data_IF_366083085532
#
_entry.id   IF_366083085532
#
_cell.length_a   1.000
_cell.length_b   1.000
_cell.length_c   1.000
_cell.angle_alpha   90.00
_cell.angle_beta   90.00
_cell.angle_gamma   90.00
#
_symmetry.space_group_name_H-M   'P 1'
#
loop_
_entity.id
_entity.type
_entity.pdbx_description
1 polymer ?
#
# COMPACT_ATOMS: atom_id res chain seq x y z
N UNK A 1 5.09 -9.38 -11.58
CA UNK A 1 5.34 -8.27 -10.75
C UNK A 1 4.04 -7.03 -11.33
N UNK A 2 4.10 -6.33 -9.90
CA UNK A 2 3.47 -4.87 -10.09
C UNK A 2 4.33 -3.94 -9.49
N UNK A 3 4.16 -2.85 -10.09
CA UNK A 3 4.71 -1.50 -9.82
C UNK A 3 3.54 -0.64 -9.67
N UNK A 4 3.83 -0.16 -8.13
CA UNK A 4 2.98 0.66 -7.54
C UNK A 4 3.39 2.35 -8.08
N UNK A 5 2.91 3.46 -7.98
CA UNK A 5 3.10 4.78 -7.84
C UNK A 5 2.75 5.52 -6.94
N UNK A 6 2.93 6.23 -6.69
CA UNK A 6 2.12 7.28 -5.73
C UNK A 6 1.13 7.43 -6.13
N UNK A 7 -0.56 7.63 -5.41
CA UNK A 7 -1.98 7.80 -5.96
C UNK A 7 -2.23 6.57 -6.17
N UNK A 8 -1.50 5.54 -6.38
CA UNK A 8 -2.42 3.88 -7.26
C UNK A 8 -2.68 3.73 -5.57
N UNK A 9 -4.33 2.62 -6.18
CA UNK A 9 -5.34 1.78 -5.17
C UNK A 9 -4.97 0.55 -4.76
N UNK A 10 -4.67 0.29 -4.07
CA UNK A 10 -4.77 -1.14 -3.60
C UNK A 10 -5.47 -1.68 -2.64
N UNK A 11 -5.96 -2.82 -2.19
CA UNK A 11 -6.81 -3.49 -1.41
C UNK A 11 -5.93 -4.18 -0.32
N UNK A 12 -5.71 -4.56 0.60
CA UNK A 12 -5.24 -5.22 1.41
C UNK A 12 -6.32 -6.20 2.20
N UNK A 13 -5.85 -7.68 2.73
CA UNK A 13 -6.67 -8.56 3.24
C UNK A 13 -7.11 -8.10 4.70
N UNK A 14 -5.86 -7.41 4.94
CA UNK A 14 -6.62 -6.90 6.48
C UNK A 14 -6.38 -5.67 6.78
N UNK A 15 -6.10 -5.13 6.17
CA UNK A 15 -6.19 -3.39 6.14
C UNK A 15 -7.29 -2.75 5.36
N UNK A 16 -7.74 -3.37 4.49
CA UNK A 16 -8.59 -2.94 3.21
C UNK A 16 -8.21 -2.05 2.08
N UNK A 17 -8.91 -1.29 1.78
CA UNK A 17 -8.80 -0.07 0.53
C UNK A 17 -7.57 1.14 1.30
N UNK A 18 -6.95 1.33 0.47
CA UNK A 18 -5.75 2.16 0.49
C UNK A 18 -5.56 3.08 -0.68
N UNK A 19 -4.44 4.24 -0.22
CA UNK A 19 -3.78 4.62 -1.62
C UNK A 19 -2.34 4.67 -1.25
N UNK A 20 -1.44 4.51 -2.39
CA UNK A 20 -0.08 4.69 -1.91
C UNK A 20 0.25 5.79 -1.88
N UNK A 21 0.91 6.42 -0.89
CA UNK A 21 1.28 8.08 -0.66
C UNK A 21 2.88 7.89 -0.99
N UNK A 22 3.51 7.00 -0.81
CA UNK A 22 4.85 7.43 -1.07
C UNK A 22 5.52 5.62 -1.10
N UNK A 23 7.04 5.66 -1.99
CA UNK A 23 7.02 4.54 -2.68
C UNK A 23 8.93 4.56 -1.54
N UNK A 24 9.56 3.52 -1.85
CA UNK A 24 10.70 3.52 -0.75
C UNK A 24 11.36 2.30 -1.34
N UNK A 25 12.78 1.55 -1.60
CA UNK A 25 13.23 0.91 -2.12
C UNK A 25 12.72 -0.84 -1.19
N UNK A 26 12.61 -0.71 -0.32
CA UNK A 26 11.49 -1.93 0.48
C UNK A 26 10.28 -1.34 0.95
N UNK A 27 9.39 -0.90 0.98
CA UNK A 27 8.30 -0.30 1.86
C UNK A 27 7.31 0.36 0.64
N UNK A 28 5.70 -0.06 0.78
CA UNK A 28 5.01 0.87 0.05
C UNK A 28 4.32 1.96 1.37
N UNK A 29 4.31 3.25 1.34
CA UNK A 29 3.63 4.08 1.95
C UNK A 29 2.28 4.05 2.01
N UNK A 30 1.00 3.49 2.90
CA UNK A 30 0.21 3.64 1.96
C UNK A 30 -1.34 4.22 3.35
N UNK A 31 -1.94 4.95 2.90
CA UNK A 31 -3.09 5.52 3.94
C UNK A 31 -3.97 4.35 3.35
N UNK A 32 -4.46 3.89 4.21
CA UNK A 32 -5.92 2.88 4.43
C UNK A 32 -6.86 4.23 5.04
N UNK A 33 -8.49 3.42 4.66
CA UNK A 33 -9.27 4.53 4.65
C UNK A 33 -9.80 4.41 6.32
N UNK A 34 -9.27 3.06 6.52
CA UNK A 34 -10.24 2.92 7.86
C UNK A 34 -9.19 2.37 8.77
N UNK A 35 -7.69 2.59 8.42
CA UNK A 35 -6.38 2.15 9.38
C UNK A 35 -5.69 3.15 9.58
N UNK A 36 -5.83 3.70 8.36
CA UNK A 36 -4.66 5.31 8.43
C UNK A 36 -3.33 4.78 7.77
N UNK A 37 -2.48 5.84 7.96
CA UNK A 37 -1.00 5.41 7.26
C UNK A 37 -0.22 3.80 7.96
N UNK A 38 -0.22 3.35 7.48
CA UNK A 38 0.50 2.30 7.01
C UNK A 38 1.49 1.55 6.25
N UNK A 39 2.62 1.12 6.54
CA UNK A 39 3.55 0.75 5.85
C UNK A 39 3.68 -0.95 5.39
N UNK A 40 3.47 -0.74 4.12
CA UNK A 40 3.36 -2.60 3.48
C UNK A 40 5.14 -3.09 2.83
N UNK A 41 5.61 -4.36 3.28
CA UNK A 41 6.62 -4.85 2.81
C UNK A 41 6.49 -4.67 0.89
N UNK A 42 7.48 -4.58 0.43
CA UNK A 42 6.82 -4.39 -1.10
C UNK A 42 6.59 -6.08 -1.54
N UNK A 43 7.36 -7.09 -0.68
CA UNK A 43 6.61 -8.56 -0.91
C UNK A 43 5.34 -9.09 -0.45
N UNK A 44 4.56 -7.97 0.43
CA UNK A 44 3.76 -8.56 0.49
C UNK A 44 2.48 -8.46 -0.37
N UNK A 45 1.86 -9.56 -0.33
CA UNK A 45 0.61 -10.25 -1.18
C UNK A 45 -0.96 -8.71 -1.06
N UNK A 46 -1.29 -8.30 -2.25
CA UNK A 46 -2.35 -7.35 -1.42
C UNK A 46 -3.18 -7.20 -3.39
N UNK A 47 -3.93 -6.55 -2.96
CA UNK A 47 -4.26 -6.37 -4.82
C UNK A 47 -4.80 -4.68 -4.78
#
# INVERSE_FOLDING_TARGET
MQLLGIGSRIKHAEYGLGVVTNVTSKHYWVTFIENGLETIDINSEFE
#
